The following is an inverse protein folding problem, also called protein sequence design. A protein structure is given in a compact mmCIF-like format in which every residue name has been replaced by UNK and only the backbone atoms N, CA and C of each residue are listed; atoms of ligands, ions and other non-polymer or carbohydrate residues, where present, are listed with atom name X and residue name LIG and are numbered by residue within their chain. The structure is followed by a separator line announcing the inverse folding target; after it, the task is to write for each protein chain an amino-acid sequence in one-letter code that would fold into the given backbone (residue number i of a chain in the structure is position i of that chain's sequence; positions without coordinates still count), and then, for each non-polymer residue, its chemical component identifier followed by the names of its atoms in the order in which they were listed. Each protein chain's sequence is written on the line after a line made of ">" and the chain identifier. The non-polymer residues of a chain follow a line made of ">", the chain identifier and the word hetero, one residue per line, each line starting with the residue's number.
data_IF_231016998757
#
_entry.id   IF_231016998757
#
_cell.length_a   1.000
_cell.length_b   1.000
_cell.length_c   1.000
_cell.angle_alpha   90.00
_cell.angle_beta   90.00
_cell.angle_gamma   90.00
#
_symmetry.space_group_name_H-M   'P 1'
#
loop_
_entity.id
_entity.type
_entity.pdbx_description
1 polymer ?
#
# COMPACT_ATOMS: atom_id res chain seq x y z
N UNK A 1 -12.92 13.61 24.23
CA UNK A 1 -12.86 13.53 22.48
C UNK A 1 -13.40 14.27 21.69
N UNK A 2 -12.73 15.72 20.96
CA UNK A 2 -13.51 15.96 20.23
C UNK A 2 -14.28 14.93 19.26
N UNK A 3 -15.42 15.31 19.03
CA UNK A 3 -16.67 15.16 17.64
C UNK A 3 -16.23 13.25 18.00
N UNK A 4 -16.44 12.69 19.21
CA UNK A 4 -16.96 11.37 19.20
C UNK A 4 -18.04 11.04 18.35
N UNK A 5 -17.92 10.02 17.50
CA UNK A 5 -19.15 9.39 16.22
C UNK A 5 -18.61 8.10 16.51
N UNK A 6 -20.48 7.49 17.66
CA UNK A 6 -19.96 6.16 17.36
C UNK A 6 -20.37 5.53 16.73
N UNK A 7 -19.62 4.36 15.85
CA UNK A 7 -20.30 3.57 14.92
C UNK A 7 -21.35 2.89 14.75
N UNK A 8 -22.69 2.79 14.12
CA UNK A 8 -24.17 2.32 14.29
C UNK A 8 -24.51 1.73 13.33
N UNK A 9 -23.88 1.99 11.72
CA UNK A 9 -23.47 1.48 10.89
C UNK A 9 -22.67 1.36 10.16
N UNK A 10 -22.10 0.31 9.32
CA UNK A 10 -20.95 -0.02 8.59
C UNK A 10 -21.52 -0.76 7.25
N UNK A 11 -21.00 -0.04 6.38
CA UNK A 11 -21.18 -0.47 5.11
C UNK A 11 -19.95 -1.31 4.46
N UNK A 12 -19.97 -2.65 4.13
CA UNK A 12 -19.04 -3.23 3.96
C UNK A 12 -19.38 -3.79 2.36
N UNK A 13 -17.68 -3.53 1.52
CA UNK A 13 -18.02 -3.99 0.07
C UNK A 13 -16.41 -4.21 -0.19
N UNK A 14 -16.12 -5.33 0.04
CA UNK A 14 -14.63 -5.64 -0.22
C UNK A 14 -14.80 -6.86 -1.32
N UNK A 15 -13.81 -6.76 -1.98
CA UNK A 15 -13.14 -7.87 -3.01
C UNK A 15 -12.31 -9.02 -2.76
N UNK A 16 -11.28 -8.51 -1.68
CA UNK A 16 -10.29 -9.30 -1.21
C UNK A 16 -11.25 -9.69 0.55
N UNK A 17 -11.57 -10.74 0.70
CA UNK A 17 -12.49 -11.19 1.76
C UNK A 17 -11.00 -11.50 3.03
N UNK A 18 -9.85 -11.56 3.09
CA UNK A 18 -8.68 -11.33 4.25
C UNK A 18 -9.34 -10.75 5.50
N UNK A 19 -9.70 -11.80 6.54
CA UNK A 19 -10.16 -10.87 8.27
C UNK A 19 -11.23 -10.50 7.93
N UNK A 20 -12.54 -10.74 6.85
CA UNK A 20 -13.06 -9.80 6.92
C UNK A 20 -14.39 -10.43 7.79
N UNK A 21 -14.73 -11.54 7.95
CA UNK A 21 -15.47 -12.25 8.81
C UNK A 21 -15.27 -11.79 9.80
N UNK A 22 -14.36 -12.21 11.00
CA UNK A 22 -13.91 -11.93 12.19
C UNK A 22 -14.08 -10.54 12.76
N UNK A 23 -13.99 -9.54 11.43
CA UNK A 23 -14.17 -7.53 11.55
C UNK A 23 -15.65 -7.61 11.69
N UNK A 24 -16.41 -8.38 10.41
CA UNK A 24 -17.49 -8.02 10.60
C UNK A 24 -18.63 -8.88 12.32
N UNK A 25 -18.64 -10.12 12.51
CA UNK A 25 -18.42 -10.27 13.52
C UNK A 25 -18.21 -9.83 15.13
N UNK A 26 -17.30 -9.02 14.98
CA UNK A 26 -16.69 -8.09 16.27
C UNK A 26 -17.77 -6.66 16.06
N UNK A 27 -17.95 -6.46 14.54
CA UNK A 27 -18.81 -4.78 14.65
C UNK A 27 -20.23 -5.59 14.80
N UNK A 28 -20.55 -6.90 14.15
CA UNK A 28 -21.96 -7.06 15.00
C UNK A 28 -22.25 -7.28 16.73
N UNK A 29 -21.40 -7.68 16.94
CA UNK A 29 -21.56 -8.25 18.67
C UNK A 29 -21.51 -6.48 19.35
N UNK A 30 -21.18 -6.00 18.68
CA UNK A 30 -21.16 -4.60 19.50
C UNK A 30 -22.11 -3.49 19.15
N UNK A 31 -23.32 -4.37 17.97
CA UNK A 31 -24.81 -3.64 17.81
C UNK A 31 -24.50 -2.65 16.59
N UNK A 32 -23.70 -3.08 16.01
CA UNK A 32 -23.60 -2.47 14.49
C UNK A 32 -24.43 -3.06 13.51
N UNK A 33 -25.35 -1.96 12.92
CA UNK A 33 -26.04 -2.26 11.56
C UNK A 33 -24.90 -2.63 10.63
N UNK A 34 -25.04 -3.97 9.59
CA UNK A 34 -23.92 -3.99 8.75
C UNK A 34 -24.61 -3.97 7.30
N UNK A 35 -24.67 -2.71 6.38
CA UNK A 35 -25.27 -3.08 5.15
C UNK A 35 -23.57 -3.35 4.13
N UNK A 36 -24.44 -4.51 3.26
CA UNK A 36 -23.30 -5.60 2.36
C UNK A 36 -23.98 -5.65 0.67
N UNK A 37 -22.80 -6.09 0.13
CA UNK A 37 -23.39 -5.60 -0.98
C UNK A 37 -22.62 -7.69 -1.86
N UNK A 38 -23.70 -8.46 -2.81
CA UNK A 38 -23.28 -9.48 -3.66
C UNK A 38 -22.23 -10.41 -2.60
N UNK A 39 -21.48 -10.81 -3.28
CA UNK A 39 -20.79 -12.00 -2.74
C UNK A 39 -20.34 -11.20 -1.22
N UNK A 40 -20.36 -10.48 -0.90
CA UNK A 40 -19.82 -10.06 0.78
C UNK A 40 -21.03 -10.22 1.32
N UNK A 41 -22.02 -9.96 0.85
CA UNK A 41 -23.05 -9.82 1.83
C UNK A 41 -23.68 -11.64 1.86
N UNK A 42 -23.79 -12.40 0.79
CA UNK A 42 -23.42 -13.66 0.97
C UNK A 42 -22.51 -14.64 1.95
N UNK A 43 -21.11 -14.12 2.03
CA UNK A 43 -20.32 -14.67 2.65
C UNK A 43 -20.67 -14.35 4.20
N UNK A 44 -21.06 -12.83 4.72
CA UNK A 44 -21.32 -12.68 6.05
C UNK A 44 -22.52 -13.51 6.51
N UNK A 45 -23.33 -13.64 5.39
CA UNK A 45 -24.69 -14.49 5.63
C UNK A 45 -24.52 -15.96 6.14
N UNK A 46 -23.66 -16.41 5.39
CA UNK A 46 -23.12 -17.94 5.62
C UNK A 46 -22.79 -17.79 6.77
N UNK A 47 -22.27 -16.98 7.41
CA UNK A 47 -21.18 -17.21 8.77
C UNK A 47 -22.40 -16.85 9.78
N UNK A 48 -23.63 -16.25 9.27
CA UNK A 48 -25.09 -16.20 10.68
C UNK A 48 -24.80 -14.69 11.30
N UNK A 49 -24.03 -13.99 10.22
CA UNK A 49 -24.17 -12.42 10.37
C UNK A 49 -25.21 -11.88 10.18
N UNK A 50 -25.94 -11.10 11.01
CA UNK A 50 -27.34 -9.79 10.37
C UNK A 50 -26.43 -9.13 9.10
N UNK A 51 -26.85 -9.24 8.16
CA UNK A 51 -26.73 -8.36 6.88
C UNK A 51 -27.95 -7.57 6.01
N UNK A 52 -28.05 -6.33 6.05
CA UNK A 52 -29.12 -6.13 5.13
C UNK A 52 -28.07 -5.59 4.20
N UNK A 53 -28.93 -6.10 2.58
CA UNK A 53 -27.98 -6.19 1.51
C UNK A 53 -28.94 -4.48 1.20
N UNK A 54 -27.63 -3.69 -0.01
CA UNK A 54 -27.13 -2.54 -0.42
C UNK A 54 -28.98 -2.30 -1.22
N UNK A 55 -29.32 -3.24 -2.16
CA UNK A 55 -30.93 -3.17 -2.72
C UNK A 55 -31.47 -3.09 -1.85
N UNK A 56 -31.70 -3.83 -0.95
CA UNK A 56 -32.91 -3.67 0.46
C UNK A 56 -33.00 -2.50 0.64
N UNK A 57 -31.72 -1.72 1.28
CA UNK A 57 -31.70 -0.33 2.18
C UNK A 57 -32.08 0.64 1.29
N UNK A 58 -32.02 0.55 -0.37
CA UNK A 58 -31.63 1.44 -0.86
C UNK A 58 -33.55 1.06 -1.85
N UNK A 59 -34.19 0.14 -1.67
CA UNK A 59 -35.20 -0.29 -2.85
C UNK A 59 -34.93 -0.28 -4.16
N UNK A 60 -33.73 -0.41 -4.44
CA UNK A 60 -33.07 -0.43 -6.28
C UNK A 60 -32.50 -1.81 -6.27
N UNK A 61 -32.67 -2.49 -7.13
CA UNK A 61 -31.77 -3.55 -7.51
C UNK A 61 -30.18 -3.31 -8.16
N UNK A 62 -29.78 -4.40 -8.20
CA UNK A 62 -28.40 -4.20 -9.24
C UNK A 62 -29.00 -4.32 -10.52
N UNK A 63 -27.84 -3.58 -11.38
CA UNK A 63 -28.55 -3.36 -12.81
C UNK A 63 -26.57 -3.35 -13.34
N UNK A 64 -26.95 -3.50 -14.59
CA UNK A 64 -25.79 -3.48 -15.62
C UNK A 64 -24.73 -4.64 -15.06
N UNK A 65 -25.01 -5.64 -14.84
CA UNK A 65 -24.17 -7.15 -14.43
C UNK A 65 -23.14 -6.50 -13.41
N UNK A 66 -23.84 -5.45 -12.21
CA UNK A 66 -23.48 -5.39 -10.99
C UNK A 66 -22.10 -3.99 -11.19
N UNK A 67 -22.22 -3.07 -12.50
CA UNK A 67 -21.62 -2.15 -12.56
C UNK A 67 -22.25 -1.15 -11.95
N UNK A 68 -23.80 -1.11 -11.77
CA UNK A 68 -24.72 0.03 -10.84
C UNK A 68 -24.83 -0.46 -9.96
N UNK A 69 -24.56 -1.12 -8.85
CA UNK A 69 -24.95 -1.23 -7.36
C UNK A 69 -25.29 -0.39 -5.99
N UNK A 70 -24.00 0.34 -5.62
CA UNK A 70 -23.58 1.37 -4.75
C UNK A 70 -23.61 2.91 -4.92
N UNK A 71 -23.70 3.08 -6.12
CA UNK A 71 -24.31 4.55 -7.00
C UNK A 71 -25.50 4.90 -6.99
N UNK A 72 -25.90 5.65 -5.58
CA UNK A 72 -27.43 5.37 -5.10
C UNK A 72 -27.23 7.11 -4.27
N UNK A 73 -28.06 7.90 -4.05
CA UNK A 73 -27.95 8.62 -3.53
C UNK A 73 -28.69 8.26 -1.77
N UNK A 74 -29.42 7.07 -1.80
CA UNK A 74 -29.61 6.71 -0.17
C UNK A 74 -27.67 7.05 0.50
N UNK A 75 -26.72 6.19 -0.21
CA UNK A 75 -26.05 5.48 0.22
C UNK A 75 -24.58 6.52 0.08
N UNK A 76 -24.69 7.34 -0.65
CA UNK A 76 -23.86 8.44 -1.03
C UNK A 76 -23.94 9.58 0.37
N UNK A 77 -25.63 9.81 0.21
CA UNK A 77 -26.34 10.77 1.38
C UNK A 77 -26.04 10.35 2.62
N UNK A 78 -26.13 8.84 2.66
CA UNK A 78 -25.50 8.35 4.03
C UNK A 78 -24.26 8.57 4.50
N UNK A 79 -23.38 8.40 3.53
CA UNK A 79 -21.79 8.84 3.69
C UNK A 79 -21.44 10.06 4.06
N UNK A 80 -21.71 11.03 2.71
CA UNK A 80 -21.33 12.27 2.81
C UNK A 80 -22.31 13.43 3.64
N UNK A 81 -23.30 13.12 4.42
CA UNK A 81 -24.17 14.26 4.93
C UNK A 81 -23.68 14.45 6.50
N UNK A 82 -22.94 15.45 6.32
CA UNK A 82 -22.53 16.28 7.65
C UNK A 82 -23.65 16.55 8.86
N UNK A 83 -23.31 15.63 9.86
CA UNK A 83 -24.15 15.28 11.39
C UNK A 83 -24.18 16.87 11.90
N UNK A 84 -25.67 17.02 12.08
CA UNK A 84 -25.96 18.03 12.45
C UNK A 84 -26.24 19.22 11.51
N UNK A 85 -26.13 19.05 10.32
CA UNK A 85 -25.78 20.38 9.14
C UNK A 85 -27.20 19.68 8.19
N UNK A 86 -26.73 18.40 7.47
CA UNK A 86 -27.71 17.89 6.78
C UNK A 86 -29.12 16.51 7.26
N UNK A 87 -29.00 16.55 8.64
CA UNK A 87 -29.50 15.94 9.54
C UNK A 87 -31.68 16.16 8.74
N UNK A 88 -32.01 17.08 8.49
CA UNK A 88 -33.25 18.00 7.81
C UNK A 88 -33.46 17.45 6.67
N UNK A 89 -32.83 17.14 5.83
CA UNK A 89 -32.55 17.06 4.31
C UNK A 89 -32.37 15.66 4.11
N UNK A 90 -31.71 14.86 4.97
CA UNK A 90 -31.53 13.23 4.89
C UNK A 90 -32.91 12.74 5.44
N UNK A 91 -33.32 13.14 6.69
CA UNK A 91 -34.53 12.92 7.36
C UNK A 91 -35.51 12.81 6.57
N UNK A 92 -35.84 14.21 5.72
CA UNK A 92 -37.01 14.51 4.41
C UNK A 92 -37.08 13.16 3.55
N UNK A 93 -35.68 12.87 2.89
CA UNK A 93 -35.81 11.61 1.79
C UNK A 93 -35.19 10.48 3.08
N UNK A 94 -35.19 9.99 3.38
CA UNK A 94 -35.41 8.40 4.30
C UNK A 94 -33.77 8.06 4.17
N UNK A 95 -32.29 9.38 3.91
CA UNK A 95 -31.31 8.38 4.34
C UNK A 95 -30.83 8.47 5.55
N UNK A 96 -30.35 7.75 5.90
CA UNK A 96 -30.15 6.61 6.94
C UNK A 96 -28.46 7.06 6.95
N UNK A 97 -28.03 7.77 8.25
CA UNK A 97 -26.21 7.62 8.52
C UNK A 97 -25.69 6.55 8.08
N UNK A 98 -24.79 6.48 7.29
CA UNK A 98 -23.36 5.30 7.56
C UNK A 98 -22.13 5.75 8.29
N UNK A 99 -21.94 5.09 9.24
CA UNK A 99 -20.90 5.79 10.12
C UNK A 99 -19.25 5.47 9.89
N UNK A 100 -19.54 3.59 8.98
CA UNK A 100 -17.91 3.24 8.28
C UNK A 100 -18.40 2.65 7.35
N UNK A 101 -17.19 2.78 6.56
CA UNK A 101 -17.23 2.28 4.86
C UNK A 101 -15.77 1.07 4.86
N UNK A 102 -15.85 0.00 4.44
CA UNK A 102 -15.20 -1.10 4.43
C UNK A 102 -15.28 -1.53 3.28
N UNK A 103 -13.75 -1.18 2.04
CA UNK A 103 -13.85 -1.38 0.97
C UNK A 103 -12.70 -1.24 0.32
N UNK A 104 -11.99 -2.32 0.05
CA UNK A 104 -10.92 -2.58 -1.06
C UNK A 104 -11.68 -2.82 -2.14
N UNK A 105 -10.10 -3.02 -3.58
CA UNK A 105 -10.99 -2.19 -4.53
C UNK A 105 -11.03 -3.76 -5.32
N UNK A 106 -11.17 -3.53 -6.86
CA UNK A 106 -10.95 -5.12 -7.61
C UNK A 106 -9.41 -4.77 -7.50
N UNK A 107 -8.64 -6.54 -7.91
CA UNK A 107 -7.46 -6.71 -7.80
C UNK A 107 -6.88 -6.15 -9.67
N UNK A 108 -6.79 -5.77 -9.91
CA UNK A 108 -6.96 -4.37 -11.33
C UNK A 108 -5.50 -4.89 -11.84
N UNK A 109 -4.71 -5.03 -10.77
CA UNK A 109 -3.07 -5.22 -11.03
C UNK A 109 -2.86 -6.52 -11.55
N UNK A 110 -3.57 -7.71 -10.30
CA UNK A 110 -3.07 -8.88 -10.99
C UNK A 110 -4.14 -9.55 -12.05
N UNK A 111 -5.23 -8.66 -12.17
CA UNK A 111 -6.04 -9.04 -13.57
C UNK A 111 -5.15 -8.61 -14.88
N UNK A 112 -4.29 -7.32 -15.20
CA UNK A 112 -3.61 -6.86 -15.96
C UNK A 112 -2.36 -8.06 -16.13
N UNK A 113 -1.94 -8.27 -15.02
CA UNK A 113 -0.20 -9.15 -14.83
C UNK A 113 -1.01 -10.19 -15.42
N UNK A 114 -1.92 -10.79 -15.92
CA UNK A 114 -1.95 -12.24 -16.55
C UNK A 114 -2.06 -12.22 -18.10
N UNK A 115 -0.85 -13.11 -18.34
CA UNK A 115 -0.58 -12.74 -20.21
C UNK A 115 -1.81 -12.96 -20.87
N UNK A 116 -2.43 -13.80 -20.35
CA UNK A 116 -4.07 -13.84 -21.66
C UNK A 116 -5.24 -12.79 -20.71
N UNK A 117 -5.10 -12.10 -20.19
CA UNK A 117 -5.90 -10.90 -19.99
C UNK A 117 -6.23 -10.06 -21.67
N UNK A 118 -7.34 -9.82 -21.69
CA UNK A 118 -7.56 -9.14 -23.01
C UNK A 118 -8.50 -7.73 -22.45
N UNK A 119 -8.12 -6.91 -23.53
CA UNK A 119 -8.77 -5.47 -23.80
C UNK A 119 -9.94 -5.04 -22.62
N UNK A 120 -10.77 -6.12 -23.19
CA UNK A 120 -12.35 -6.54 -22.60
C UNK A 120 -12.06 -6.93 -20.95
N UNK A 121 -11.65 -7.46 -20.75
CA UNK A 121 -11.29 -8.12 -19.18
C UNK A 121 -10.82 -7.19 -18.28
N UNK A 122 -9.46 -6.40 -19.03
CA UNK A 122 -9.08 -4.95 -17.79
C UNK A 122 -10.20 -4.03 -18.19
N UNK A 123 -11.16 -3.55 -18.69
CA UNK A 123 -12.07 -2.58 -18.94
C UNK A 123 -13.53 -3.34 -17.50
N UNK A 124 -13.35 -5.13 -17.75
CA UNK A 124 -14.80 -4.79 -16.80
C UNK A 124 -14.19 -4.98 -15.59
N UNK A 125 -12.65 -5.29 -15.26
CA UNK A 125 -12.27 -5.04 -13.73
C UNK A 125 -11.71 -3.70 -13.56
N UNK A 126 -12.50 -2.59 -14.30
CA UNK A 126 -12.39 -1.23 -13.78
C UNK A 126 -13.45 -1.07 -12.18
N UNK A 127 -13.51 -0.86 -11.27
CA UNK A 127 -13.76 -0.54 -10.55
C UNK A 127 -14.58 0.61 -10.48
N UNK A 128 -15.89 1.42 -10.43
CA UNK A 128 -16.43 2.20 -10.46
C UNK A 128 -17.21 2.91 -9.00
N UNK A 129 -17.72 1.70 -8.44
CA UNK A 129 -18.61 2.11 -6.98
C UNK A 129 -17.71 2.06 -5.90
N UNK A 130 -16.66 0.85 -6.09
CA UNK A 130 -15.40 1.15 -5.25
C UNK A 130 -14.78 2.56 -5.27
N UNK A 131 -13.76 3.20 -5.97
CA UNK A 131 -13.40 4.02 -5.50
C UNK A 131 -14.48 5.71 -5.48
N UNK A 132 -15.69 5.49 -5.94
CA UNK A 132 -16.32 6.45 -5.51
C UNK A 132 -16.85 6.29 -3.70
N UNK A 133 -16.91 5.55 -3.28
CA UNK A 133 -17.33 4.87 -2.01
C UNK A 133 -16.32 5.42 -1.38
N UNK A 134 -15.43 4.98 -1.32
CA UNK A 134 -13.96 5.53 -0.65
C UNK A 134 -13.83 7.13 -0.72
N UNK A 135 -14.02 7.59 -1.74
CA UNK A 135 -13.65 8.74 -1.63
C UNK A 135 -14.28 9.76 -0.81
N UNK A 136 -15.40 8.95 -1.41
CA UNK A 136 -16.81 9.90 -0.47
C UNK A 136 -17.00 9.86 1.17
N UNK A 137 -16.55 8.79 1.62
CA UNK A 137 -15.71 8.17 3.07
C UNK A 137 -14.98 9.12 3.77
N UNK A 138 -13.55 9.27 2.71
CA UNK A 138 -12.73 9.52 2.90
C UNK A 138 -12.47 11.50 3.30
N UNK A 139 -13.41 12.02 2.50
CA UNK A 139 -13.97 13.35 2.08
C UNK A 139 -14.53 13.77 3.28
N UNK A 140 -15.87 13.07 3.79
CA UNK A 140 -16.43 13.11 5.14
C UNK A 140 -15.81 12.12 6.42
N UNK A 141 -14.56 11.94 6.75
CA UNK A 141 -13.87 11.99 7.69
C UNK A 141 -14.29 12.36 8.95
N UNK A 142 -14.70 13.37 9.13
CA UNK A 142 -15.09 14.64 9.98
C UNK A 142 -16.24 13.19 10.76
N UNK A 143 -17.16 12.77 10.02
CA UNK A 143 -18.06 11.84 10.87
C UNK A 143 -18.04 10.27 10.48
N UNK A 144 -17.53 10.11 9.15
CA UNK A 144 -17.45 8.52 8.96
C UNK A 144 -15.85 8.35 9.05
N UNK A 145 -15.83 7.18 9.08
CA UNK A 145 -14.68 5.91 9.18
C UNK A 145 -14.40 5.11 8.42
N UNK A 146 -13.52 5.47 7.10
CA UNK A 146 -12.94 4.62 5.69
C UNK A 146 -12.26 3.69 6.64
N UNK A 147 -12.39 2.26 5.91
CA UNK A 147 -11.06 1.52 5.89
C UNK A 147 -11.09 0.34 5.16
N UNK A 148 -9.87 0.74 4.31
CA UNK A 148 -9.07 0.25 3.05
C UNK A 148 -8.38 -0.87 2.82
N UNK A 149 -8.35 -1.24 3.99
CA UNK A 149 -6.63 -2.24 4.46
C UNK A 149 -7.39 -3.29 5.61
N UNK A 150 -7.27 -4.54 4.89
CA UNK A 150 -7.09 -5.54 6.14
C UNK A 150 -6.77 -5.14 7.43
N UNK A 151 -5.07 -4.87 7.23
CA UNK A 151 -4.14 -4.42 8.38
C UNK A 151 -4.91 -4.04 9.33
N UNK A 152 -5.53 -2.83 9.13
CA UNK A 152 -6.51 -1.74 10.06
C UNK A 152 -7.25 -2.12 10.76
N UNK A 153 -7.61 -3.43 10.17
CA UNK A 153 -9.19 -4.04 11.47
C UNK A 153 -8.95 -4.21 12.98
N UNK A 154 -7.64 -4.59 13.70
CA UNK A 154 -7.29 -4.51 15.01
C UNK A 154 -7.37 -3.32 15.33
N UNK A 155 -6.83 -2.29 14.78
CA UNK A 155 -6.62 -1.37 15.16
C UNK A 155 -7.79 -0.39 15.68
N UNK A 156 -8.21 -0.56 14.53
CA UNK A 156 -9.86 0.07 14.47
C UNK A 156 -10.55 -0.61 15.61
N UNK A 157 -11.11 -2.33 15.36
CA UNK A 157 -11.21 -2.44 16.81
C UNK A 157 -10.89 -2.26 17.88
N UNK A 158 -9.65 -2.04 18.51
CA UNK A 158 -9.30 -1.84 19.74
C UNK A 158 -9.43 -0.32 20.04
N UNK A 159 -9.56 0.53 18.96
CA UNK A 159 -10.04 2.51 19.35
C UNK A 159 -11.45 2.41 19.37
N UNK A 160 -12.27 1.79 18.82
CA UNK A 160 -13.38 1.56 18.70
C UNK A 160 -13.97 0.96 20.63
N UNK A 161 -13.01 -0.20 21.19
CA UNK A 161 -13.41 -0.52 22.30
C UNK A 161 -12.76 -0.15 23.71
N UNK A 162 -11.79 1.54 23.42
CA UNK A 162 -11.60 2.17 24.19
C UNK A 162 -11.81 3.84 24.05
N UNK A 163 -13.00 3.58 22.99
CA UNK A 163 -13.75 5.43 22.75
C UNK A 163 -15.16 4.94 23.05
N UNK A 164 -16.10 3.78 23.64
CA UNK A 164 -17.18 3.83 23.74
C UNK A 164 -17.91 3.93 22.21
N UNK A 165 -17.08 2.77 20.95
CA UNK A 165 -17.18 2.37 19.70
C UNK A 165 -17.45 3.30 18.96
N UNK A 166 -16.66 4.47 19.18
CA UNK A 166 -15.88 5.36 18.37
C UNK A 166 -14.39 5.47 18.25
N UNK A 167 -14.04 6.22 16.92
CA UNK A 167 -12.14 6.66 16.72
C UNK A 167 -12.39 7.47 16.91
N UNK A 168 -11.11 8.04 17.65
CA UNK A 168 -10.21 9.48 17.19
C UNK A 168 -10.74 10.40 16.29
N UNK A 169 -10.38 11.53 15.85
CA UNK A 169 -10.91 12.45 14.79
C UNK A 169 -9.29 11.92 13.89
N UNK A 170 -8.23 12.17 14.60
CA UNK A 170 -6.66 11.71 14.35
C UNK A 170 -6.86 10.50 13.82
N UNK A 171 -7.76 9.41 14.06
CA UNK A 171 -7.43 7.93 13.18
C UNK A 171 -8.54 7.96 12.14
N UNK A 172 -9.48 8.41 12.24
CA UNK A 172 -10.18 9.05 10.82
C UNK A 172 -9.56 9.59 9.72
N UNK A 173 -9.01 10.73 10.43
CA UNK A 173 -7.88 11.85 9.64
C UNK A 173 -6.97 10.56 9.04
N UNK A 174 -6.33 10.06 9.34
CA UNK A 174 -5.07 9.14 8.96
C UNK A 174 -5.56 8.17 8.54
N UNK A 175 -6.80 7.35 8.33
CA UNK A 175 -6.87 6.47 7.54
C UNK A 175 -8.14 7.11 6.28
N UNK A 176 -8.46 8.36 6.33
CA UNK A 176 -8.94 9.10 5.45
C UNK A 176 -7.89 9.32 4.21
N UNK A 177 -6.58 9.53 4.48
CA UNK A 177 -5.52 9.95 4.13
C UNK A 177 -4.80 8.24 3.23
N UNK A 178 -5.04 7.32 4.02
CA UNK A 178 -4.72 6.16 3.70
C UNK A 178 -5.24 5.60 2.63
N UNK A 179 -7.31 6.41 2.39
CA UNK A 179 -8.32 6.11 1.54
C UNK A 179 -7.76 6.83 0.51
N UNK A 180 -7.03 8.14 0.54
CA UNK A 180 -6.69 8.70 -0.80
C UNK A 180 -5.72 8.00 -2.02
N UNK A 181 -5.19 7.89 -1.06
CA UNK A 181 -3.16 6.95 -1.31
C UNK A 181 -3.71 5.38 -2.24
N UNK A 182 -4.93 4.95 -1.33
CA UNK A 182 -5.34 3.59 -2.23
C UNK A 182 -6.14 3.98 -3.33
N UNK A 183 -6.60 5.13 -3.36
CA UNK A 183 -7.33 5.10 -4.72
C UNK A 183 -6.08 5.58 -5.63
N UNK A 184 -5.50 6.92 -5.58
CA UNK A 184 -4.11 7.35 -6.20
C UNK A 184 -3.57 6.45 -6.89
N UNK A 185 -3.11 5.24 -6.25
CA UNK A 185 -2.52 4.02 -6.52
C UNK A 185 -3.51 3.36 -7.84
N UNK A 186 -4.59 2.92 -7.27
CA UNK A 186 -5.80 2.49 -8.07
C UNK A 186 -5.40 2.91 -9.28
N UNK A 187 -5.84 3.98 -9.46
CA UNK A 187 -6.17 4.86 -11.06
C UNK A 187 -5.00 5.15 -11.45
N UNK A 188 -3.83 5.64 -10.80
CA UNK A 188 -2.38 5.27 -11.60
C UNK A 188 -1.91 4.31 -12.19
N UNK A 189 -2.30 2.57 -11.78
CA UNK A 189 -2.30 1.39 -12.43
C UNK A 189 -3.28 1.43 -13.67
N UNK A 190 -4.16 1.88 -13.64
CA UNK A 190 -5.17 1.84 -14.51
C UNK A 190 -4.71 2.47 -16.35
N UNK A 191 -4.11 4.16 -15.42
CA UNK A 191 -3.64 4.97 -16.35
C UNK A 191 -1.92 4.55 -16.97
N UNK A 192 -1.51 3.64 -15.91
CA UNK A 192 -0.34 2.94 -16.78
C UNK A 192 -0.24 2.12 -17.64
N UNK A 193 -1.66 1.41 -17.52
CA UNK A 193 -1.95 -0.33 -18.37
C UNK A 193 -2.49 0.61 -19.73
N UNK A 194 -3.14 1.46 -19.66
CA UNK A 194 -3.99 1.64 -20.90
C UNK A 194 -3.05 2.69 -21.31
N UNK A 195 -2.20 3.49 -20.89
CA UNK A 195 -1.09 4.31 -21.22
C UNK A 195 0.07 3.60 -22.45
N UNK A 196 0.16 2.39 -22.05
CA UNK A 196 0.83 1.59 -22.85
C UNK A 196 0.70 1.50 -24.27
N UNK A 197 -1.11 1.97 -25.01
CA UNK A 197 -2.22 1.76 -25.91
C UNK A 197 -1.85 2.75 -26.46
N UNK A 198 -1.47 4.09 -26.48
CA UNK A 198 -1.87 5.28 -26.57
C UNK A 198 -0.57 5.75 -27.03
N UNK A 199 -0.37 6.65 -28.48
CA UNK A 199 1.21 7.36 -28.60
C UNK A 199 1.16 8.73 -27.36
N UNK A 200 2.91 8.79 -27.81
CA UNK A 200 3.20 9.96 -26.87
C UNK A 200 2.18 10.68 -26.99
N UNK A 201 2.81 12.08 -26.45
CA UNK A 201 1.98 13.65 -26.82
C UNK A 201 2.60 14.26 -27.72
N UNK A 202 4.42 13.64 -27.97
CA UNK A 202 5.10 14.47 -29.19
C UNK A 202 5.37 14.53 -30.21
N UNK A 203 5.62 15.34 -30.84
CA UNK A 203 5.71 15.38 -32.47
C UNK A 203 6.31 14.45 -32.89
N UNK A 204 7.85 13.88 -32.41
CA UNK A 204 8.23 12.78 -32.65
C UNK A 204 7.10 11.19 -32.59
N UNK A 205 7.11 10.09 -33.20
CA UNK A 205 6.42 9.39 -33.15
C UNK A 205 6.92 8.20 -33.21
N UNK A 206 8.55 8.15 -33.78
CA UNK A 206 9.43 6.62 -34.04
C UNK A 206 9.40 6.07 -32.44
N UNK A 207 8.99 4.85 -32.76
CA UNK A 207 9.20 3.54 -31.62
C UNK A 207 7.99 3.98 -30.34
N UNK A 208 7.08 4.43 -31.05
CA UNK A 208 5.94 4.24 -30.09
C UNK A 208 5.08 3.50 -30.68
N UNK A 209 4.92 2.65 -31.90
CA UNK A 209 4.14 1.92 -32.10
C UNK A 209 4.48 0.22 -31.26
N UNK A 210 5.42 0.37 -30.70
CA UNK A 210 6.50 -1.06 -30.05
C UNK A 210 6.48 -0.66 -27.97
N UNK A 211 6.21 0.69 -27.73
CA UNK A 211 6.63 0.99 -26.25
C UNK A 211 5.86 0.12 -25.57
N UNK A 212 6.43 -0.43 -24.70
CA UNK A 212 6.12 -0.90 -23.53
C UNK A 212 5.97 0.08 -22.42
N UNK A 213 6.24 1.18 -22.57
CA UNK A 213 5.88 2.21 -21.35
C UNK A 213 4.80 3.12 -21.48
N UNK A 214 4.34 3.55 -20.70
CA UNK A 214 2.73 4.17 -20.56
C UNK A 214 3.08 5.46 -20.97
N UNK A 215 2.19 6.27 -21.63
CA UNK A 215 2.08 7.44 -21.88
C UNK A 215 2.84 8.95 -20.48
N UNK A 216 1.63 8.09 -19.69
CA UNK A 216 2.35 9.03 -17.80
C UNK A 216 2.06 7.75 -17.55
N UNK A 217 3.34 7.83 -16.69
CA UNK A 217 3.69 6.90 -15.75
C UNK A 217 3.69 7.28 -14.22
N UNK A 218 3.03 6.56 -13.23
CA UNK A 218 2.88 7.04 -11.73
C UNK A 218 3.09 5.61 -11.69
N UNK A 219 3.45 6.41 -10.24
CA UNK A 219 4.35 5.93 -9.16
C UNK A 219 3.76 6.00 -7.59
N UNK A 220 3.84 5.17 -6.79
CA UNK A 220 3.87 5.71 -5.60
C UNK A 220 4.74 4.50 -4.91
N UNK A 221 5.33 5.19 -3.64
CA UNK A 221 6.36 4.59 -3.00
C UNK A 221 6.09 5.53 -1.20
N UNK A 222 6.67 3.85 -0.60
CA UNK A 222 5.90 4.49 0.77
C UNK A 222 7.28 4.48 1.77
N UNK A 223 6.74 5.93 2.65
CA UNK A 223 8.05 6.17 3.63
C UNK A 223 8.31 5.52 4.77
N UNK A 224 9.73 4.95 4.16
CA UNK A 224 10.55 3.96 5.44
C UNK A 224 11.38 4.77 6.41
N UNK A 225 11.81 6.06 6.20
CA UNK A 225 12.41 6.96 6.79
C UNK A 225 12.52 8.22 6.48
N UNK A 226 12.89 8.99 7.58
CA UNK A 226 13.77 10.51 7.55
C UNK A 226 14.93 10.49 7.49
N UNK A 227 15.96 11.08 6.27
CA UNK A 227 17.49 10.86 6.67
C UNK A 227 17.53 11.88 7.43
N UNK A 228 18.77 11.99 8.06
CA UNK A 228 19.49 13.06 8.76
C UNK A 228 19.91 14.22 7.52
N UNK A 229 20.43 14.04 6.34
CA UNK A 229 20.53 15.10 5.68
C UNK A 229 20.52 14.18 4.16
N UNK A 230 20.27 14.97 3.06
CA UNK A 230 20.71 14.70 1.48
C UNK A 230 22.32 14.46 1.54
N UNK A 231 22.55 14.51 0.45
CA UNK A 231 23.79 14.31 0.23
C UNK A 231 24.91 15.01 0.23
N UNK A 232 24.57 16.22 1.27
CA UNK A 232 24.83 17.35 1.78
C UNK A 232 24.08 17.60 3.54
N UNK A 233 24.77 18.15 4.21
CA UNK A 233 24.37 18.36 5.71
C UNK A 233 23.10 19.62 5.18
N UNK A 234 22.96 20.56 4.10
CA UNK A 234 22.12 21.79 4.00
C UNK A 234 20.94 21.30 3.30
N UNK A 235 20.50 19.86 2.92
CA UNK A 235 19.65 18.87 1.96
C UNK A 235 18.81 18.33 3.01
N UNK A 236 17.78 18.73 2.49
CA UNK A 236 16.52 17.27 3.36
C UNK A 236 16.80 15.98 2.50
N UNK A 237 15.67 14.73 3.23
CA UNK A 237 16.16 14.03 2.32
C UNK A 237 15.07 12.75 2.84
N UNK A 238 14.76 12.00 2.36
CA UNK A 238 13.86 11.14 3.00
C UNK A 238 14.39 9.57 2.21
N UNK A 239 13.52 8.18 2.93
CA UNK A 239 14.05 6.97 1.91
C UNK A 239 12.40 6.28 1.87
N UNK A 240 12.06 6.28 0.56
CA UNK A 240 11.13 5.57 0.28
C UNK A 240 11.08 4.18 -0.14
N UNK A 241 9.99 3.31 -0.34
CA UNK A 241 10.16 1.56 -1.00
C UNK A 241 9.05 1.55 -1.27
N UNK A 242 8.90 0.68 -2.36
CA UNK A 242 7.70 0.26 -2.88
C UNK A 242 7.17 -0.66 -2.30
N UNK A 243 5.47 -0.76 -2.18
CA UNK A 243 4.97 -1.86 -1.44
C UNK A 243 5.00 -2.73 -1.76
N UNK A 244 5.63 -3.34 -2.90
CA UNK A 244 5.63 -5.12 -2.54
C UNK A 244 7.04 -4.75 -3.83
N UNK A 245 8.20 -4.73 -3.24
CA UNK A 245 9.38 -5.51 -3.59
C UNK A 245 9.61 -6.59 -4.56
N UNK A 246 10.00 -7.15 -5.44
CA UNK A 246 10.18 -8.17 -5.81
C UNK A 246 11.74 -8.61 -5.84
N UNK A 247 12.64 -7.86 -5.45
CA UNK A 247 13.75 -8.51 -5.52
C UNK A 247 14.49 -8.19 -4.57
N UNK A 248 15.91 -8.63 -3.90
CA UNK A 248 16.64 -8.32 -2.59
C UNK A 248 17.44 -6.99 -2.87
N UNK A 249 17.31 -5.89 -2.44
CA UNK A 249 17.69 -4.66 -2.67
C UNK A 249 18.29 -3.62 -1.50
N UNK A 250 18.40 -2.95 -1.66
CA UNK A 250 18.73 -1.70 -0.18
C UNK A 250 17.57 -1.72 0.41
N UNK A 251 16.37 -1.12 -0.51
CA UNK A 251 14.64 -1.04 -0.12
C UNK A 251 14.51 -2.43 1.12
N UNK A 252 14.55 -3.36 0.44
CA UNK A 252 14.27 -4.36 1.38
C UNK A 252 15.32 -5.32 2.75
N UNK A 253 16.44 -4.18 2.72
CA UNK A 253 17.48 -4.49 3.61
C UNK A 253 16.69 -3.91 5.30
N UNK A 254 17.06 -4.66 6.11
CA UNK A 254 17.09 -4.63 7.41
C UNK A 254 18.80 -4.41 8.19
N UNK A 255 18.18 -3.27 8.83
CA UNK A 255 19.81 -2.82 9.56
C UNK A 255 19.79 -4.04 11.06
N UNK A 256 20.89 -4.24 11.02
CA UNK A 256 21.06 -4.95 12.64
C UNK A 256 21.83 -4.30 13.40
N UNK A 257 22.45 -4.13 13.13
CA UNK A 257 23.48 -2.44 14.28
C UNK A 257 23.63 -1.63 13.49
N UNK A 258 24.44 -0.43 14.40
CA UNK A 258 25.00 0.84 13.77
C UNK A 258 23.99 2.28 14.35
N UNK A 259 24.53 3.13 13.60
CA UNK A 259 23.77 4.65 13.41
C UNK A 259 22.22 4.15 12.73
N UNK A 260 21.67 4.87 12.63
CA UNK A 260 20.60 5.67 11.21
C UNK A 260 21.50 5.97 10.14
N UNK A 261 21.19 4.95 8.92
CA UNK A 261 22.13 5.59 7.47
C UNK A 261 21.56 6.88 7.28
N UNK A 262 22.85 7.29 6.76
CA UNK A 262 23.23 8.83 5.67
C UNK A 262 22.24 8.63 4.47
N UNK A 263 21.94 9.45 3.59
CA UNK A 263 21.75 9.29 2.23
C UNK A 263 22.84 8.59 1.52
N UNK A 264 23.95 9.04 2.02
CA UNK A 264 25.34 8.90 1.02
C UNK A 264 25.59 7.23 1.46
N UNK A 265 25.07 6.78 2.36
CA UNK A 265 25.28 5.10 2.95
C UNK A 265 24.11 4.26 2.42
N UNK A 266 22.62 4.86 2.19
CA UNK A 266 22.11 4.51 1.07
C UNK A 266 22.57 4.02 -0.13
N UNK A 267 22.96 4.85 -0.92
CA UNK A 267 23.60 5.08 -2.40
C UNK A 267 24.87 4.11 -2.43
N UNK A 268 25.88 4.44 -1.84
CA UNK A 268 27.10 3.73 -1.68
C UNK A 268 26.66 2.01 -1.27
N UNK A 269 25.77 1.51 -0.21
CA UNK A 269 25.13 0.33 -0.56
C UNK A 269 24.56 -0.21 -1.27
N UNK A 270 23.37 0.53 -1.73
CA UNK A 270 23.02 -0.06 -3.28
C UNK A 270 23.96 -0.10 -4.44
N UNK A 271 24.81 0.41 -4.74
CA UNK A 271 25.74 0.35 -5.29
C UNK A 271 27.18 -0.86 -5.43
N UNK A 272 26.83 -0.99 -4.01
CA UNK A 272 27.64 -2.32 -4.05
C UNK A 272 27.06 -3.41 -3.45
N UNK A 273 25.97 -3.56 -3.43
CA UNK A 273 24.81 -4.48 -3.45
C UNK A 273 24.52 -4.49 -5.10
N UNK A 274 24.13 -4.22 -5.83
CA UNK A 274 23.56 -4.22 -7.39
C UNK A 274 25.15 -4.65 -7.96
N UNK A 275 26.39 -4.11 -6.97
CA UNK A 275 27.54 -4.74 -8.35
C UNK A 275 27.90 -5.75 -8.07
N UNK A 276 27.51 -6.33 -6.35
CA UNK A 276 28.34 -7.80 -6.11
C UNK A 276 27.28 -8.96 -6.81
N UNK A 277 26.01 -8.28 -6.90
CA UNK A 277 25.25 -9.12 -7.46
C UNK A 277 25.33 -9.90 -9.28
N UNK A 278 26.30 -9.00 -9.68
CA UNK A 278 26.50 -9.38 -11.35
C UNK A 278 27.77 -10.59 -11.18
N UNK A 279 27.99 -11.70 -10.00
CA UNK A 279 29.32 -12.07 -9.80
C UNK A 279 28.21 -13.66 -9.22
N UNK A 280 28.77 -14.52 -9.80
CA UNK A 280 28.15 -16.12 -9.64
C UNK A 280 28.90 -16.75 -8.44
N UNK A 281 30.60 -16.14 -8.46
CA UNK A 281 30.94 -16.38 -7.47
C UNK A 281 31.04 -15.92 -6.17
N UNK A 282 31.79 -16.59 -5.19
CA UNK A 282 31.98 -15.56 -3.94
C UNK A 282 32.60 -14.63 -3.78
N UNK A 283 31.85 -13.30 -4.09
CA UNK A 283 32.84 -11.67 -4.68
C UNK A 283 32.55 -10.76 -3.13
N UNK A 284 33.33 -9.80 -3.10
CA UNK A 284 33.45 -8.33 -2.04
C UNK A 284 33.47 -7.44 -3.10
N UNK A 285 32.59 -6.67 -2.74
CA UNK A 285 32.76 -5.17 -3.30
C UNK A 285 32.93 -4.20 -2.43
N UNK A 286 33.67 -3.39 -2.53
CA UNK A 286 33.71 -2.39 -1.94
C UNK A 286 33.66 -1.13 -2.68
N UNK A 287 32.86 0.07 -2.11
CA UNK A 287 32.37 1.45 -2.42
C UNK A 287 32.92 2.34 -1.65
N UNK A 288 33.18 3.48 -2.51
CA UNK A 288 33.17 4.68 -2.06
C UNK A 288 32.80 5.90 -3.09
N UNK A 289 31.66 6.61 -2.31
CA UNK A 289 30.65 7.71 -3.40
C UNK A 289 30.61 6.98 -4.76
N UNK A 290 29.83 6.13 -4.88
CA UNK A 290 29.39 5.16 -5.67
C UNK A 290 30.22 4.50 -6.78
N UNK A 291 31.24 4.70 -6.72
CA UNK A 291 32.89 4.24 -7.00
C UNK A 291 32.91 2.86 -6.47
N UNK A 292 33.00 1.71 -7.48
CA UNK A 292 33.80 0.77 -6.93
C UNK A 292 35.66 0.74 -6.82
N UNK A 293 35.73 0.99 -5.47
CA UNK A 293 37.03 0.74 -5.36
C UNK A 293 37.38 -0.23 -4.88
N UNK A 294 37.12 -1.52 -4.85
CA UNK A 294 38.29 -2.77 -4.96
C UNK A 294 36.71 -3.99 -4.91
N UNK A 295 37.57 -4.80 -6.17
CA UNK A 295 36.05 -5.71 -6.26
C UNK A 295 37.11 -7.21 -6.10
N UNK A 296 36.94 -8.10 -5.30
CA UNK A 296 37.55 -10.02 -5.54
C UNK A 296 36.93 -11.05 -5.46
N UNK A 297 37.22 -11.83 -6.03
CA UNK A 297 36.92 -12.95 -6.38
C UNK A 297 37.66 -14.25 -5.74
N UNK A 298 36.83 -15.26 -5.06
CA UNK A 298 37.78 -16.17 -4.20
C UNK A 298 36.71 -17.62 -4.28
N UNK A 299 37.66 -18.86 -3.51
CA UNK A 299 37.27 -19.94 -3.71
C UNK A 299 35.73 -20.23 -2.58
N UNK A 300 35.91 -19.41 -1.52
CA UNK A 300 35.15 -18.80 -0.69
C UNK A 300 35.03 -17.37 -0.23
N UNK A 301 33.99 -17.32 0.86
CA UNK A 301 33.97 -15.58 1.11
C UNK A 301 35.37 -15.06 1.97
N UNK A 302 35.67 -15.94 2.37
CA UNK A 302 36.84 -15.42 3.72
C UNK A 302 37.85 -14.97 2.55
N UNK A 303 38.38 -15.60 1.63
CA UNK A 303 39.52 -14.78 0.63
C UNK A 303 39.01 -13.51 -0.08
N UNK A 304 37.89 -13.00 -0.91
CA UNK A 304 37.48 -11.96 -1.65
C UNK A 304 37.60 -10.50 -0.55
N UNK A 305 36.90 -11.04 0.99
CA UNK A 305 37.19 -10.50 1.73
C UNK A 305 38.26 -10.34 2.67
N UNK A 306 39.23 -10.31 2.75
CA UNK A 306 40.15 -10.36 3.54
C UNK A 306 41.22 -9.86 2.29
N UNK A 307 41.20 -10.26 0.88
CA UNK A 307 42.10 -9.48 -0.22
C UNK A 307 41.54 -7.92 0.06
N UNK A 308 40.46 -7.49 0.04
CA UNK A 308 39.84 -6.12 -0.04
C UNK A 308 39.96 -5.55 1.64
N UNK A 309 40.10 -6.17 2.56
CA UNK A 309 39.63 -4.96 4.05
C UNK A 309 41.69 -5.14 4.37
N UNK A 310 42.45 -5.71 3.90
CA UNK A 310 43.94 -4.88 4.25
C UNK A 310 44.07 -3.61 4.25
N UNK A 311 44.84 -3.56 5.12
CA UNK A 311 44.67 -1.58 6.00
C UNK A 311 44.84 -0.60 5.16
N UNK A 312 42.97 -0.48 5.17
CA UNK A 312 42.65 0.58 4.26
C UNK A 312 41.21 1.14 5.27
N UNK A 313 40.87 2.33 5.72
CA UNK A 313 40.04 3.57 6.03
C UNK A 313 38.91 2.79 5.40
N UNK A 314 37.81 4.12 6.13
CA UNK A 314 35.97 3.32 6.46
C UNK A 314 35.50 3.34 4.99
N UNK A 315 35.34 2.22 4.44
CA UNK A 315 34.68 2.07 3.59
C UNK A 315 33.78 0.86 3.49
N UNK A 316 32.51 1.14 2.39
CA UNK A 316 31.36 0.30 2.53
C UNK A 316 31.74 -0.63 1.47
N UNK A 317 30.91 -2.06 2.46
CA UNK A 317 31.74 -3.26 1.94
C UNK A 317 30.44 -4.47 1.68
N UNK A 318 30.03 -4.99 0.27
CA UNK A 318 29.38 -5.73 0.20
C UNK A 318 29.77 -7.30 -0.15
N UNK A 319 29.43 -8.30 0.21
CA UNK A 319 29.74 -9.62 0.60
C UNK A 319 28.46 -10.58 -0.65
N UNK A 320 29.18 -11.31 -1.06
CA UNK A 320 27.97 -12.36 -2.00
C UNK A 320 27.19 -13.35 -1.02
N UNK A 321 28.03 -13.75 -0.31
CA UNK A 321 28.13 -14.95 1.40
C UNK A 321 27.89 -14.20 2.46
N UNK A 322 27.26 -14.64 3.31
CA UNK A 322 26.97 -14.82 4.40
C UNK A 322 28.48 -14.25 5.26
N UNK A 323 28.54 -13.17 5.87
CA UNK A 323 30.00 -14.03 6.66
C UNK A 323 29.91 -14.09 8.11
N UNK A 324 31.32 -14.72 8.53
CA UNK A 324 31.25 -15.73 9.74
C UNK A 324 31.25 -14.36 11.12
N UNK A 325 30.69 -15.09 11.94
CA UNK A 325 30.45 -14.55 12.85
C UNK A 325 31.76 -13.88 13.42
N UNK A 326 32.62 -15.13 13.32
CA UNK A 326 34.41 -14.40 13.79
C UNK A 326 35.04 -13.79 13.14
N UNK A 327 34.58 -13.76 11.53
CA UNK A 327 34.90 -12.27 10.58
C UNK A 327 34.41 -11.04 10.98
N UNK A 328 33.09 -11.34 11.26
CA UNK A 328 32.01 -10.20 11.91
C UNK A 328 32.77 -9.46 13.18
N UNK A 329 33.33 -10.10 14.39
CA UNK A 329 33.33 -9.86 15.25
C UNK A 329 34.81 -9.08 15.65
N UNK A 330 35.96 -9.57 14.57
CA UNK A 330 37.09 -9.03 14.83
C UNK A 330 37.10 -7.60 14.32
N UNK A 331 36.16 -6.68 13.38
CA UNK A 331 36.00 -5.68 12.60
C UNK A 331 35.08 -4.82 13.09
N UNK A 332 34.52 -5.09 14.58
CA UNK A 332 33.38 -4.07 14.63
C UNK A 332 32.41 -3.36 13.86
N UNK A 333 32.08 -2.99 12.59
CA UNK A 333 31.87 -2.50 11.53
C UNK A 333 29.77 -2.45 11.52
N UNK A 334 29.35 -1.37 11.33
CA UNK A 334 27.56 -1.74 10.80
C UNK A 334 27.22 -2.16 9.81
N UNK A 335 26.01 -3.53 10.04
CA UNK A 335 26.06 -4.25 9.50
C UNK A 335 24.14 -4.40 8.96
N UNK A 336 24.27 -4.29 7.83
CA UNK A 336 23.18 -4.38 6.72
C UNK A 336 22.82 -6.02 6.71
N UNK A 337 22.05 -6.67 6.65
CA UNK A 337 21.38 -8.25 6.06
C UNK A 337 20.28 -8.08 5.44
N UNK A 338 19.75 -8.44 4.19
CA UNK A 338 19.05 -9.42 3.37
C UNK A 338 18.48 -10.53 4.02
N UNK A 339 18.00 -10.76 4.04
CA UNK A 339 17.14 -12.47 4.17
C UNK A 339 17.19 -12.91 3.10
N UNK A 340 17.08 -14.24 3.06
CA UNK A 340 16.63 -14.78 1.79
C UNK A 340 17.39 -14.53 0.41
N UNK A 341 18.52 -15.18 0.32
CA UNK A 341 19.31 -15.32 -1.16
C UNK A 341 19.11 -16.72 -1.91
N UNK A 342 18.58 -16.52 -2.83
CA UNK A 342 18.34 -17.45 -3.96
C UNK A 342 17.32 -17.43 -4.87
#
# INVERSE_FOLDING_TARGET
>A
MENARPIRRALISVSDKTGIVEFAQALAARGVDILSTGGTAKLLAEQGIQVTEVSDHTGFPEMMDGRVKTLHPKIHGGVLGRRGTDDAVMAEHGIAPIDMVVVNLYPFAATVANPNCTLEDAIENIDIGGPTMVRSAAKNHKDVTIVVNAHDYDRVLTEMAAHDGSLTHATRFDLAIAAFEHTAAYDGMIANYFGTMVPSYGDNKEGDEASIFPRTFNQQFEKKQDMRYGENSHQAAAFYVEANPEEASVSTARQIQGKALSYNNIADTDAALECVKEFDEPACVIVKHANPCGVALGGDILEPTTALTRPIQPLRLAASLPLTVNWMQQRRLPLLSASSWK
#
